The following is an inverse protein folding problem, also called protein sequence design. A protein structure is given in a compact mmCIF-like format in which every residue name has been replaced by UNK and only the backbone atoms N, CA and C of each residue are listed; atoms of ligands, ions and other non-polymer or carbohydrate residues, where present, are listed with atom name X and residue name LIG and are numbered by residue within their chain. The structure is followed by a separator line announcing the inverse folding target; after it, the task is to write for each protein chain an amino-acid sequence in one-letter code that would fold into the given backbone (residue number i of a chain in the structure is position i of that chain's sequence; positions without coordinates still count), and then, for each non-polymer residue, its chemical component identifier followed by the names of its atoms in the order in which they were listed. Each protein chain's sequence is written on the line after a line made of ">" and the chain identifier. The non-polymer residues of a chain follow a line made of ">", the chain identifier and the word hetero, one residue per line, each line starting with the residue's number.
data_IF_393505046071
#
_entry.id   IF_393505046071
#
_cell.length_a   1.000
_cell.length_b   1.000
_cell.length_c   1.000
_cell.angle_alpha   90.00
_cell.angle_beta   90.00
_cell.angle_gamma   90.00
#
_symmetry.space_group_name_H-M   'P 1'
#
loop_
_entity.id
_entity.type
_entity.pdbx_description
1 polymer ?
#
# COMPACT_ATOMS: atom_id res chain seq x y z
N UNK A 1 4.13 20.55 -18.81
CA UNK A 1 3.72 19.20 -17.73
C UNK A 1 4.64 19.93 -16.83
N UNK A 2 4.63 20.12 -15.54
CA UNK A 2 5.76 20.02 -14.38
C UNK A 2 5.70 18.65 -13.64
N UNK A 3 7.28 19.18 -13.29
CA UNK A 3 7.91 17.57 -13.69
C UNK A 3 7.32 17.12 -11.94
N UNK A 4 6.77 18.04 -10.53
CA UNK A 4 6.28 17.91 -9.80
C UNK A 4 4.85 17.03 -10.03
N UNK A 5 4.10 17.38 -10.46
CA UNK A 5 2.90 16.87 -11.15
C UNK A 5 3.25 15.15 -11.96
N UNK A 6 3.93 15.56 -12.62
CA UNK A 6 3.92 13.80 -13.57
C UNK A 6 4.63 12.98 -12.58
N UNK A 7 5.36 13.25 -11.93
CA UNK A 7 6.22 12.12 -10.32
C UNK A 7 4.97 11.78 -9.61
N UNK A 8 3.97 13.31 -9.57
CA UNK A 8 2.62 12.14 -8.51
C UNK A 8 2.05 11.74 -9.74
N UNK A 9 1.46 11.48 -10.49
CA UNK A 9 0.71 10.80 -11.58
C UNK A 9 1.24 9.48 -11.38
N UNK A 10 2.38 9.25 -11.81
CA UNK A 10 3.50 8.09 -11.64
C UNK A 10 3.09 7.23 -9.99
N UNK A 11 3.38 7.81 -9.32
CA UNK A 11 3.09 7.72 -7.70
C UNK A 11 1.67 6.76 -7.40
N UNK A 12 0.95 7.69 -7.86
CA UNK A 12 -1.09 7.18 -7.95
C UNK A 12 -0.96 6.19 -8.61
N UNK A 13 -0.37 5.48 -9.88
CA UNK A 13 -0.40 4.45 -10.88
C UNK A 13 0.20 3.45 -9.85
N UNK A 14 1.25 3.54 -9.50
CA UNK A 14 1.95 2.53 -8.53
C UNK A 14 1.31 2.28 -7.27
N UNK A 15 0.57 3.04 -7.09
CA UNK A 15 0.00 2.69 -5.88
C UNK A 15 -1.57 1.75 -5.81
N UNK A 16 -1.79 2.29 -6.92
CA UNK A 16 -3.49 1.80 -7.74
C UNK A 16 -2.67 0.02 -7.86
N UNK A 17 -1.58 -0.13 -8.69
CA UNK A 17 -1.03 -1.18 -9.08
C UNK A 17 -0.67 -2.11 -7.57
N UNK A 18 -0.35 -1.76 -6.85
CA UNK A 18 0.33 -2.47 -5.54
C UNK A 18 -0.94 -2.86 -4.85
N UNK A 19 -1.65 -1.74 -4.63
CA UNK A 19 -3.50 -2.28 -4.20
C UNK A 19 -3.74 -3.40 -4.86
N UNK A 20 -3.77 -3.35 -5.98
CA UNK A 20 -4.69 -4.40 -6.86
C UNK A 20 -4.07 -5.65 -6.41
N UNK A 21 -2.28 -5.68 -6.52
CA UNK A 21 -2.01 -6.87 -5.87
C UNK A 21 -2.12 -7.23 -5.09
N UNK A 22 -2.10 -6.29 -4.15
CA UNK A 22 -2.40 -6.42 -2.52
C UNK A 22 -3.57 -7.37 -2.38
N UNK A 23 -4.95 -7.01 -3.00
CA UNK A 23 -6.22 -7.35 -2.97
C UNK A 23 -6.45 -8.86 -3.81
N UNK A 24 -5.38 -8.97 -4.76
CA UNK A 24 -5.52 -10.45 -5.20
C UNK A 24 -4.67 -11.63 -4.59
N UNK A 25 -3.38 -10.87 -3.88
CA UNK A 25 -3.40 -12.04 -2.91
C UNK A 25 -4.35 -12.17 -1.73
N UNK A 26 -4.61 -11.65 -1.66
CA UNK A 26 -5.40 -11.56 -0.08
C UNK A 26 -6.34 -12.72 -1.02
N UNK A 27 -7.87 -12.46 -2.11
CA UNK A 27 -8.89 -13.08 -2.61
C UNK A 27 -8.07 -14.20 -3.19
N UNK A 28 -6.93 -14.32 -4.45
CA UNK A 28 -6.73 -15.48 -4.41
C UNK A 28 -5.52 -16.31 -3.93
N UNK A 29 -4.72 -16.24 -3.17
CA UNK A 29 -3.97 -16.64 -1.73
C UNK A 29 -4.34 -16.83 -0.92
N UNK A 30 -5.56 -16.47 -0.35
CA UNK A 30 -5.85 -16.58 0.91
C UNK A 30 -5.13 -16.03 1.98
N UNK A 31 -4.14 -15.39 1.52
CA UNK A 31 -2.88 -14.91 1.91
C UNK A 31 -3.38 -13.25 3.18
N UNK A 32 -3.24 -13.57 4.72
CA UNK A 32 -3.78 -12.76 5.05
C UNK A 32 -2.87 -11.12 5.12
N UNK A 33 -1.76 -11.59 4.96
CA UNK A 33 -1.14 -10.13 4.39
C UNK A 33 -1.17 -9.31 3.36
N UNK A 34 -2.30 -9.97 2.37
CA UNK A 34 -2.28 -9.41 1.08
C UNK A 34 -3.41 -8.24 1.73
N UNK A 35 -4.31 -8.83 2.82
CA UNK A 35 -5.45 -7.24 3.37
C UNK A 35 -4.36 -5.96 3.54
N UNK A 36 -3.28 -6.27 4.61
CA UNK A 36 -2.28 -5.49 5.08
C UNK A 36 -1.76 -4.36 4.27
N UNK A 37 -1.01 -4.95 2.67
CA UNK A 37 -0.88 -4.53 1.52
C UNK A 37 -1.65 -3.75 0.81
N UNK A 38 -2.93 -4.00 0.37
CA UNK A 38 -4.39 -3.57 0.19
C UNK A 38 -4.86 -2.04 0.65
N UNK A 39 -5.42 -2.53 1.86
CA UNK A 39 -5.18 -1.20 3.00
C UNK A 39 -4.18 0.00 3.01
N UNK A 40 -2.94 -0.54 2.84
CA UNK A 40 -1.75 0.44 2.88
C UNK A 40 -2.00 1.16 1.97
N UNK A 41 -1.77 0.89 0.86
CA UNK A 41 -1.55 1.39 -0.82
C UNK A 41 -3.09 1.95 -1.10
N UNK A 42 -4.15 1.40 -0.51
CA UNK A 42 -5.14 1.68 -1.22
C UNK A 42 -5.66 3.07 -0.06
N UNK A 43 -5.20 3.50 1.19
CA UNK A 43 -4.64 4.56 1.53
C UNK A 43 -4.12 5.32 1.54
N UNK A 44 -3.35 5.11 0.80
CA UNK A 44 -2.34 6.17 0.35
C UNK A 44 -2.57 6.73 -1.26
N UNK A 45 -3.29 5.77 -2.01
CA UNK A 45 -4.18 6.66 -3.42
C UNK A 45 -5.42 7.39 -2.81
N UNK A 46 -6.05 7.18 -1.45
CA UNK A 46 -7.08 8.11 -1.12
C UNK A 46 -6.64 9.13 -0.74
N UNK A 47 -5.01 9.48 0.06
CA UNK A 47 -4.17 10.51 0.23
C UNK A 47 -3.85 11.01 -1.06
N UNK A 48 -3.48 10.66 -1.39
CA UNK A 48 -2.69 11.29 -3.22
C UNK A 48 -3.89 11.89 -4.52
N UNK A 49 -5.09 11.48 -4.01
CA UNK A 49 -6.41 11.79 -4.34
C UNK A 49 -6.50 13.30 -3.52
N UNK A 50 -6.74 13.02 -2.28
CA UNK A 50 -6.90 14.28 -1.39
C UNK A 50 -5.87 14.94 -1.90
N UNK A 51 -4.90 14.85 -2.30
CA UNK A 51 -3.94 15.95 -2.08
C UNK A 51 -3.91 16.80 -3.33
N UNK A 52 -4.24 15.91 -4.76
CA UNK A 52 -4.56 16.62 -6.04
C UNK A 52 -5.61 17.65 -5.95
N UNK A 53 -6.73 17.28 -4.93
CA UNK A 53 -8.14 17.82 -4.73
C UNK A 53 -7.39 19.25 -3.98
N UNK A 54 -6.25 19.51 -3.67
CA UNK A 54 -5.88 20.45 -2.50
C UNK A 54 -6.91 20.42 -0.90
N UNK A 55 -6.53 19.15 -0.20
CA UNK A 55 -7.06 19.37 0.73
C UNK A 55 -6.38 19.72 2.00
N UNK A 56 -6.20 20.53 2.57
CA UNK A 56 -4.93 21.07 3.48
C UNK A 56 -5.30 20.15 4.80
N UNK A 57 -4.17 18.90 3.91
CA UNK A 57 -4.41 17.97 4.72
C UNK A 57 -2.82 18.18 5.31
N UNK A 58 -2.69 18.14 6.57
CA UNK A 58 -1.41 18.94 7.92
C UNK A 58 -0.21 17.69 7.52
N UNK A 59 1.04 18.27 7.06
CA UNK A 59 2.15 17.56 7.43
C UNK A 59 2.15 16.36 8.68
N UNK A 60 1.92 16.89 9.43
CA UNK A 60 1.47 15.83 10.40
C UNK A 60 0.91 14.53 10.74
N UNK A 61 -0.08 14.50 9.81
CA UNK A 61 -0.93 13.94 9.24
C UNK A 61 -0.20 12.59 8.35
N UNK A 62 0.12 13.70 7.12
CA UNK A 62 0.69 12.42 6.75
C UNK A 62 1.83 11.84 6.89
N UNK A 63 3.02 12.56 7.98
CA UNK A 63 3.83 11.36 8.81
C UNK A 63 3.42 10.59 9.50
N UNK A 64 1.99 10.12 9.79
CA UNK A 64 1.36 9.04 10.63
C UNK A 64 0.85 8.59 9.76
N UNK A 65 0.11 9.01 9.00
CA UNK A 65 -0.11 7.85 7.79
C UNK A 65 1.13 6.40 7.29
N UNK A 66 2.11 7.74 6.74
CA UNK A 66 3.21 7.26 6.24
C UNK A 66 3.62 6.04 7.71
N UNK A 67 3.98 6.63 8.56
CA UNK A 67 4.51 6.03 9.64
C UNK A 67 3.62 4.68 10.07
N UNK A 68 2.41 4.40 10.18
CA UNK A 68 1.14 3.62 10.04
C UNK A 68 1.36 2.56 8.30
N UNK A 69 1.32 2.89 7.62
CA UNK A 69 1.87 2.63 6.43
C UNK A 69 2.81 1.59 6.25
N UNK A 70 4.28 2.16 6.78
CA UNK A 70 5.56 1.34 6.82
C UNK A 70 5.48 0.29 7.68
N UNK A 71 4.83 0.11 8.56
CA UNK A 71 4.73 -0.38 10.20
C UNK A 71 3.32 -1.49 9.62
N UNK A 72 2.45 -1.49 8.71
CA UNK A 72 1.49 -2.32 8.23
C UNK A 72 2.13 -2.93 7.10
N UNK A 73 3.11 -2.42 6.41
CA UNK A 73 3.84 -3.39 5.63
C UNK A 73 5.00 -3.89 5.68
N UNK A 74 5.92 -3.60 6.83
CA UNK A 74 7.14 -4.00 7.83
C UNK A 74 5.97 -5.23 8.39
N UNK A 75 5.02 -5.34 9.07
CA UNK A 75 3.95 -6.42 9.60
C UNK A 75 3.69 -7.38 8.49
N UNK A 76 3.06 -7.03 7.42
CA UNK A 76 2.73 -8.19 6.12
C UNK A 76 4.44 -8.82 5.41
N UNK A 77 5.44 -7.92 5.41
CA UNK A 77 6.78 -8.79 5.14
C UNK A 77 7.05 -9.63 6.36
N UNK A 78 6.74 -9.63 7.62
CA UNK A 78 6.91 -10.30 8.78
C UNK A 78 6.04 -11.39 9.15
N UNK A 79 4.90 -11.57 8.49
CA UNK A 79 3.67 -12.20 8.32
C UNK A 79 4.03 -13.54 6.90
N UNK A 80 4.89 -12.71 6.34
CA UNK A 80 5.55 -13.87 4.77
C UNK A 80 6.50 -14.07 5.49
N UNK A 81 7.23 -14.11 6.42
CA UNK A 81 8.59 -14.51 6.60
C UNK A 81 8.13 -15.69 7.54
N UNK A 82 7.25 -14.97 8.50
CA UNK A 82 6.77 -16.34 9.31
C UNK A 82 5.53 -17.17 8.48
N UNK A 83 5.15 -17.14 7.69
CA UNK A 83 4.98 -18.88 6.82
C UNK A 83 5.70 -19.70 6.63
N UNK A 84 5.40 -20.89 6.82
CA UNK A 84 6.56 -21.96 7.21
C UNK A 84 6.16 -22.14 5.54
N UNK A 85 7.75 -22.17 4.83
CA UNK A 85 7.64 -22.78 3.38
C UNK A 85 6.71 -24.03 3.49
N UNK A 86 5.56 -23.99 3.10
CA UNK A 86 4.50 -25.34 2.91
C UNK A 86 5.82 -25.87 1.60
N UNK A 87 6.60 -26.51 2.32
CA UNK A 87 7.25 -27.57 1.49
C UNK A 87 6.17 -28.34 0.86
N UNK A 88 6.02 -27.94 -0.76
CA UNK A 88 5.46 -28.84 -1.45
C UNK A 88 5.87 -30.70 -1.47
N UNK A 89 5.25 -31.08 -0.74
CA UNK A 89 5.30 -32.09 -0.93
C UNK A 89 3.96 -33.12 -1.19
N UNK A 90 3.46 -33.22 -1.91
CA UNK A 90 2.13 -34.18 -2.15
C UNK A 90 2.63 -34.63 -3.45
#
# INVERSE_FOLDING_TARGET
>A
MDFPYFLQIVAVLLEVAVTIIGIVLATRQQKPYGWCIAITFGLYVLFDIGRLISLPISDAAHSLIFLVACGSMLFGVWLMYREPAVRSYR
#
